data_IF_375472170997
#
_entry.id   IF_375472170997
#
_cell.length_a   1.000
_cell.length_b   1.000
_cell.length_c   1.000
_cell.angle_alpha   90.00
_cell.angle_beta   90.00
_cell.angle_gamma   90.00
#
_symmetry.space_group_name_H-M   'P 1'
#
loop_
_entity.id
_entity.type
_entity.pdbx_description
1 polymer ?
#
# COMPACT_ATOMS: atom_id res chain seq x y z
N UNK A 1 0.48 -38.90 -22.48
CA UNK A 1 0.85 -38.79 -20.82
C UNK A 1 0.62 -37.66 -20.03
N UNK A 2 -0.24 -37.03 -19.37
CA UNK A 2 -0.59 -35.99 -18.92
C UNK A 2 0.40 -35.68 -18.17
N UNK A 3 0.55 -34.38 -18.53
CA UNK A 3 1.65 -33.32 -18.30
C UNK A 3 2.68 -33.36 -16.83
N UNK A 4 0.75 -33.34 -15.87
CA UNK A 4 1.37 -33.27 -14.36
C UNK A 4 2.08 -34.49 -13.83
N UNK A 5 1.25 -35.49 -14.13
CA UNK A 5 2.67 -36.90 -14.02
C UNK A 5 3.64 -37.13 -14.28
N UNK A 6 4.19 -36.57 -15.58
CA UNK A 6 5.54 -36.52 -15.39
C UNK A 6 6.50 -35.66 -14.62
N UNK A 7 5.83 -34.71 -14.53
CA UNK A 7 6.44 -33.61 -13.38
C UNK A 7 6.23 -34.33 -11.97
N UNK A 8 5.51 -34.88 -11.97
CA UNK A 8 5.02 -35.11 -10.46
C UNK A 8 6.48 -37.10 -10.25
N UNK A 9 6.58 -37.52 -11.02
CA UNK A 9 7.60 -38.21 -11.95
C UNK A 9 8.84 -37.97 -11.39
N UNK A 10 9.24 -36.92 -12.22
CA UNK A 10 10.62 -36.63 -12.22
C UNK A 10 10.73 -35.71 -11.01
N UNK A 11 10.04 -35.34 -10.28
CA UNK A 11 10.05 -34.48 -8.31
C UNK A 11 10.13 -35.56 -7.76
N UNK A 12 9.89 -37.03 -7.69
CA UNK A 12 10.12 -37.96 -6.74
C UNK A 12 11.59 -38.88 -7.13
N UNK A 13 11.30 -38.38 -8.43
CA UNK A 13 12.86 -39.64 -9.04
C UNK A 13 14.09 -38.05 -8.13
N UNK A 14 13.84 -37.15 -8.26
CA UNK A 14 15.23 -36.43 -7.91
C UNK A 14 15.42 -35.71 -6.13
N UNK A 15 13.89 -35.72 -6.00
CA UNK A 15 13.48 -35.76 -4.35
C UNK A 15 14.40 -37.15 -4.05
N UNK A 16 14.11 -38.10 -4.20
CA UNK A 16 14.57 -39.48 -3.56
C UNK A 16 16.26 -39.93 -3.94
N UNK A 17 16.95 -39.00 -4.96
CA UNK A 17 18.37 -38.71 -5.41
C UNK A 17 18.96 -38.36 -4.31
N UNK A 18 19.58 -39.36 -3.32
CA UNK A 18 20.19 -38.37 -1.70
C UNK A 18 21.21 -36.93 -2.13
N UNK A 19 21.93 -37.04 -3.05
CA UNK A 19 22.73 -36.71 -3.37
C UNK A 19 22.12 -35.18 -3.90
N UNK A 20 21.39 -35.49 -4.83
CA UNK A 20 20.57 -34.12 -5.40
C UNK A 20 19.79 -33.36 -4.70
N UNK A 21 19.00 -33.97 -3.78
CA UNK A 21 18.41 -33.70 -2.26
C UNK A 21 18.66 -32.79 -1.48
N UNK A 22 20.58 -33.08 -1.01
CA UNK A 22 20.97 -32.40 -0.20
C UNK A 22 21.73 -30.98 -0.75
N UNK A 23 21.96 -31.35 -1.99
CA UNK A 23 22.25 -29.91 -3.35
C UNK A 23 21.22 -29.05 -3.19
N UNK A 24 19.88 -29.66 -3.87
CA UNK A 24 18.96 -28.67 -3.32
C UNK A 24 18.29 -27.93 -2.20
N UNK A 25 18.42 -28.99 -1.39
CA UNK A 25 18.27 -28.08 0.35
C UNK A 25 19.29 -27.26 0.83
N UNK A 26 20.52 -27.51 -0.02
CA UNK A 26 21.75 -26.08 0.40
C UNK A 26 21.31 -24.95 -0.31
N UNK A 27 21.16 -24.97 -1.74
CA UNK A 27 20.78 -24.39 -2.37
C UNK A 27 19.57 -23.46 -1.92
N UNK A 28 18.26 -24.27 -1.45
CA UNK A 28 17.26 -23.28 -0.52
C UNK A 28 17.83 -22.69 0.14
N UNK A 29 18.30 -23.47 1.49
CA UNK A 29 19.20 -22.50 2.53
C UNK A 29 20.12 -21.47 2.07
N UNK A 30 20.60 -21.49 1.23
CA UNK A 30 21.43 -20.30 0.75
C UNK A 30 20.80 -18.77 -0.06
N UNK A 31 19.30 -19.53 -0.90
CA UNK A 31 18.42 -18.43 -0.97
C UNK A 31 17.71 -18.22 0.05
N UNK A 32 17.27 -18.87 1.01
CA UNK A 32 16.61 -18.43 2.22
C UNK A 32 17.35 -17.07 2.85
N UNK A 33 18.89 -17.33 3.26
CA UNK A 33 19.45 -16.41 3.76
C UNK A 33 19.37 -14.96 3.43
N UNK A 34 20.70 -15.11 2.09
CA UNK A 34 21.01 -14.47 0.92
C UNK A 34 19.40 -13.51 0.02
N UNK A 35 18.25 -14.15 0.06
CA UNK A 35 17.39 -13.34 -1.00
C UNK A 35 17.10 -11.52 -0.61
N UNK A 36 17.39 -11.11 0.55
CA UNK A 36 17.26 -9.90 1.07
C UNK A 36 18.29 -9.82 2.10
N UNK A 37 19.15 -8.62 1.10
CA UNK A 37 20.78 -7.88 1.78
C UNK A 37 20.68 -6.38 1.80
N UNK A 38 21.13 -5.76 2.76
CA UNK A 38 21.10 -4.30 2.89
C UNK A 38 23.10 -4.03 2.24
N UNK A 39 22.83 -3.12 1.53
CA UNK A 39 24.96 -2.89 1.50
C UNK A 39 24.71 -0.69 2.03
N UNK A 40 25.79 -0.46 2.35
CA UNK A 40 26.03 1.03 2.26
C UNK A 40 27.00 1.11 1.22
N UNK A 41 26.84 2.17 0.22
CA UNK A 41 27.45 2.92 -0.62
C UNK A 41 28.26 3.85 -0.68
N UNK A 42 28.82 4.17 0.46
CA UNK A 42 29.59 5.23 1.35
C UNK A 42 30.91 5.81 0.94
N UNK A 43 31.68 4.36 0.39
CA UNK A 43 32.87 4.56 -0.03
C UNK A 43 33.11 3.48 -0.45
N UNK A 44 34.22 3.39 -1.34
CA UNK A 44 34.92 3.11 -2.58
C UNK A 44 34.47 1.30 -2.34
N UNK A 45 35.45 1.14 -0.80
CA UNK A 45 35.44 -0.25 -0.64
C UNK A 45 34.12 -1.01 0.36
N UNK A 46 33.16 0.08 0.16
CA UNK A 46 31.75 -0.49 0.45
C UNK A 46 31.31 -0.82 -0.75
N UNK A 47 31.52 0.18 -2.15
CA UNK A 47 31.44 -0.69 -3.51
C UNK A 47 31.99 -1.38 -3.67
N UNK A 48 32.90 -1.83 -3.80
CA UNK A 48 33.81 -3.09 -4.30
C UNK A 48 33.13 -4.12 -3.79
N UNK A 49 32.90 -3.95 -2.51
CA UNK A 49 32.01 -4.86 -1.83
C UNK A 49 30.63 -5.43 -2.16
N UNK A 50 29.86 -4.44 -2.83
CA UNK A 50 28.85 -4.91 -3.53
C UNK A 50 29.19 -5.35 -4.76
N UNK A 51 30.23 -4.84 -5.29
CA UNK A 51 30.24 -5.69 -6.93
C UNK A 51 31.28 -7.11 -6.89
N UNK A 52 32.25 -7.51 -5.61
CA UNK A 52 32.22 -8.59 -5.34
C UNK A 52 31.29 -9.96 -4.27
N UNK A 53 30.18 -9.52 -4.31
CA UNK A 53 29.19 -10.09 -2.99
C UNK A 53 29.29 -11.01 -4.37
N UNK A 54 29.64 -12.37 -3.51
CA UNK A 54 29.39 -14.04 -3.64
C UNK A 54 27.54 -14.61 -4.01
N UNK A 55 27.08 -14.05 -3.29
CA UNK A 55 26.14 -14.81 -3.38
C UNK A 55 24.85 -13.57 -3.88
N UNK A 56 25.25 -13.17 -4.82
CA UNK A 56 24.40 -12.26 -6.00
C UNK A 56 23.27 -12.91 -6.56
N UNK A 57 23.60 -14.21 -6.85
CA UNK A 57 22.32 -14.69 -7.55
C UNK A 57 21.38 -15.48 -6.98
N UNK A 58 21.24 -15.29 -5.50
CA UNK A 58 20.26 -15.37 -4.69
C UNK A 58 19.50 -14.42 -4.25
N UNK A 59 19.70 -13.13 -4.65
CA UNK A 59 19.00 -11.89 -4.12
C UNK A 59 17.79 -11.62 -4.98
N UNK A 60 16.99 -11.06 -4.48
CA UNK A 60 15.82 -11.28 -4.66
C UNK A 60 14.99 -9.63 -4.07
N UNK A 61 15.45 -8.71 -3.16
CA UNK A 61 15.54 -7.60 -2.79
C UNK A 61 16.96 -7.23 -2.06
N UNK A 62 17.08 -5.96 -2.54
CA UNK A 62 18.31 -5.25 -1.93
C UNK A 62 18.01 -3.92 -1.55
N UNK A 63 19.05 -3.37 -0.61
CA UNK A 63 18.30 -2.29 0.40
C UNK A 63 20.29 -1.04 -0.03
N UNK A 64 20.31 -0.11 -0.48
CA UNK A 64 21.37 0.38 -0.25
C UNK A 64 21.37 1.75 0.42
N UNK A 65 21.83 1.76 1.63
CA UNK A 65 22.05 2.60 2.44
C UNK A 65 23.33 3.97 1.59
N UNK A 66 22.86 5.26 1.33
CA UNK A 66 23.55 5.90 1.14
C UNK A 66 23.43 7.60 1.46
N UNK A 67 24.74 7.78 2.11
CA UNK A 67 25.06 8.94 2.85
C UNK A 67 26.29 9.68 2.43
N UNK A 68 25.85 10.93 1.52
CA UNK A 68 26.82 11.97 1.23
C UNK A 68 27.17 12.97 2.34
N UNK A 69 28.37 13.31 2.52
CA UNK A 69 29.10 14.10 3.41
C UNK A 69 29.42 15.35 2.47
N UNK A 70 27.99 16.34 1.56
CA UNK A 70 27.94 16.89 0.32
C UNK A 70 27.76 16.11 -0.46
N UNK A 71 27.31 16.74 -1.63
CA UNK A 71 26.67 16.15 -2.95
C UNK A 71 27.56 15.96 -3.85
N UNK A 72 29.13 15.11 -3.95
CA UNK A 72 30.01 14.80 -4.62
C UNK A 72 29.95 14.11 -5.68
N UNK A 73 30.10 15.03 -6.90
CA UNK A 73 29.40 14.22 -8.34
C UNK A 73 30.23 12.66 -8.36
N UNK A 74 30.75 12.50 -7.81
CA UNK A 74 30.96 10.99 -7.62
C UNK A 74 30.59 10.22 -6.92
N UNK A 75 29.52 10.70 -5.79
CA UNK A 75 29.16 9.76 -5.16
C UNK A 75 27.62 9.42 -5.43
N UNK A 76 26.99 10.32 -6.30
CA UNK A 76 26.35 9.88 -7.69
C UNK A 76 26.36 9.36 -8.78
N UNK A 77 27.87 9.56 -9.38
CA UNK A 77 28.18 8.17 -10.08
C UNK A 77 28.17 7.05 -9.64
N UNK A 78 29.03 6.86 -8.21
CA UNK A 78 28.63 5.62 -7.82
C UNK A 78 27.63 4.74 -7.54
N UNK A 79 26.40 5.38 -7.31
CA UNK A 79 24.59 5.14 -7.47
C UNK A 79 24.61 4.78 -8.57
N UNK A 80 24.86 5.12 -9.11
CA UNK A 80 24.46 4.93 -11.28
C UNK A 80 24.91 4.02 -11.27
N UNK A 81 26.57 3.77 -11.16
CA UNK A 81 26.93 2.24 -11.25
C UNK A 81 26.48 0.87 -10.84
N UNK A 82 26.08 1.88 -9.07
CA UNK A 82 25.47 0.08 -8.18
C UNK A 82 24.22 -0.08 -9.23
N UNK A 83 23.30 1.17 -9.23
CA UNK A 83 22.00 0.47 -9.95
C UNK A 83 22.49 -0.12 -11.20
N UNK A 84 23.65 -0.36 -12.21
CA UNK A 84 23.81 -0.32 -13.40
C UNK A 84 24.54 -1.90 -13.32
N UNK A 85 25.07 -2.09 -12.15
CA UNK A 85 25.67 -3.72 -11.86
C UNK A 85 24.36 -4.52 -11.25
N UNK A 86 22.99 -4.24 -11.42
CA UNK A 86 22.62 -4.85 -10.55
C UNK A 86 22.06 -5.95 -11.62
N UNK A 87 22.04 -7.09 -10.52
CA UNK A 87 21.34 -8.79 -11.50
C UNK A 87 20.08 -8.44 -11.50
N UNK A 88 20.17 -9.81 -12.53
CA UNK A 88 18.69 -9.65 -13.25
C UNK A 88 17.44 -10.74 -12.43
N UNK A 89 17.99 -11.27 -11.73
CA UNK A 89 17.10 -11.98 -10.60
C UNK A 89 16.36 -11.02 -9.20
N UNK A 90 16.96 -9.90 -9.61
CA UNK A 90 16.13 -8.80 -8.13
C UNK A 90 15.11 -8.50 -8.99
N UNK A 91 14.50 -8.80 -7.80
CA UNK A 91 12.86 -7.96 -7.84
C UNK A 91 12.26 -6.88 -7.49
N UNK A 92 13.25 -6.70 -5.84
CA UNK A 92 12.63 -5.34 -5.08
C UNK A 92 14.35 -4.31 -4.64
N UNK A 93 13.95 -2.97 -5.15
CA UNK A 93 15.09 -2.16 -4.67
C UNK A 93 14.71 -1.34 -4.25
N UNK A 94 15.76 -1.01 -3.05
CA UNK A 94 15.40 0.04 -1.86
C UNK A 94 16.77 0.95 -2.20
N UNK A 95 16.65 2.52 -1.90
CA UNK A 95 17.57 3.16 -2.39
C UNK A 95 17.19 4.10 -0.72
N UNK A 96 18.16 4.32 0.47
CA UNK A 96 17.78 4.68 1.55
C UNK A 96 18.85 5.65 1.31
N UNK A 97 18.66 6.91 1.72
CA UNK A 97 19.47 7.84 1.91
C UNK A 97 18.99 9.07 3.06
N UNK A 98 19.94 9.21 3.70
CA UNK A 98 19.97 10.58 4.62
C UNK A 98 20.30 11.94 4.02
N UNK A 99 20.42 11.95 2.88
CA UNK A 99 21.65 13.66 2.29
C UNK A 99 19.93 13.37 0.80
N UNK A 100 20.42 14.48 0.62
CA UNK A 100 19.26 15.60 -0.74
C UNK A 100 19.39 15.06 -1.94
N UNK A 101 19.39 13.72 -2.50
CA UNK A 101 18.93 13.24 -4.24
C UNK A 101 18.52 13.30 -4.72
N UNK A 102 18.86 14.26 -5.84
CA UNK A 102 18.00 14.51 -7.18
C UNK A 102 17.68 13.17 -8.06
N UNK A 103 16.27 12.61 -7.83
CA UNK A 103 15.79 11.63 -8.80
C UNK A 103 16.35 11.64 -10.20
N UNK A 104 16.20 12.61 -10.36
CA UNK A 104 16.20 12.74 -12.17
C UNK A 104 17.79 12.72 -12.98
N UNK A 105 18.60 12.44 -11.73
CA UNK A 105 19.70 12.73 -12.12
C UNK A 105 20.39 10.92 -12.04
N UNK A 106 19.37 10.41 -11.68
CA UNK A 106 19.84 8.59 -10.82
C UNK A 106 19.46 7.79 -11.97
N UNK A 107 17.93 8.22 -11.97
CA UNK A 107 17.01 7.09 -13.20
C UNK A 107 16.87 7.73 -14.30
N UNK A 108 18.06 6.64 -14.83
CA UNK A 108 17.85 6.44 -16.84
C UNK A 108 17.42 5.70 -17.19
N UNK A 109 16.61 5.78 -18.34
CA UNK A 109 16.61 4.60 -19.47
C UNK A 109 17.43 3.16 -19.15
N UNK A 110 17.15 2.56 -18.59
CA UNK A 110 18.22 1.05 -18.46
C UNK A 110 18.68 1.19 -17.49
N UNK A 111 18.35 1.52 -16.24
CA UNK A 111 19.34 1.66 -15.00
C UNK A 111 18.91 0.88 -14.06
N UNK A 112 17.76 0.43 -14.38
CA UNK A 112 16.71 -0.53 -13.62
C UNK A 112 17.04 -1.80 -14.31
N UNK A 113 17.19 -2.93 -14.15
CA UNK A 113 16.98 -4.24 -14.60
C UNK A 113 15.89 -4.32 -14.89
N UNK A 114 15.41 -5.02 -16.23
CA UNK A 114 13.47 -5.61 -16.55
C UNK A 114 12.54 -6.38 -15.39
N UNK A 115 13.91 -7.00 -14.74
CA UNK A 115 13.04 -7.80 -13.25
C UNK A 115 12.77 -7.36 -12.17
N UNK A 116 13.16 -5.60 -12.10
CA UNK A 116 12.85 -4.90 -11.07
C UNK A 116 10.93 -4.55 -11.48
N UNK A 117 10.33 -5.05 -10.25
CA UNK A 117 8.88 -4.63 -10.36
C UNK A 117 8.64 -4.30 -8.91
N UNK A 118 9.20 -4.03 -8.15
CA UNK A 118 8.86 -3.17 -6.72
C UNK A 118 10.41 -2.03 -6.52
N UNK A 119 10.09 -0.44 -6.67
CA UNK A 119 10.94 0.21 -6.30
C UNK A 119 10.90 1.03 -5.08
N UNK A 120 11.53 1.28 -3.93
CA UNK A 120 11.30 1.88 -2.84
C UNK A 120 12.56 3.26 -2.50
N UNK A 121 12.09 4.15 -2.64
CA UNK A 121 12.57 5.59 -2.39
C UNK A 121 12.70 6.00 -0.85
N UNK A 122 13.36 5.72 0.23
CA UNK A 122 13.57 6.31 1.52
C UNK A 122 14.36 7.24 2.28
N UNK A 123 13.85 8.55 2.88
CA UNK A 123 15.19 9.54 2.68
C UNK A 123 14.35 11.11 1.69
N UNK A 124 15.43 11.45 1.62
CA UNK A 124 14.89 12.71 1.20
C UNK A 124 15.17 13.36 -0.45
N UNK A 125 14.67 13.00 -1.35
CA UNK A 125 14.31 13.50 -2.45
C UNK A 125 13.93 14.29 -4.29
N UNK A 126 14.74 14.95 -4.32
CA UNK A 126 14.47 16.50 -4.77
C UNK A 126 13.83 16.70 -5.83
N UNK A 127 13.68 15.78 -7.06
CA UNK A 127 13.29 16.37 -8.28
C UNK A 127 12.80 14.85 -8.83
N UNK A 128 11.51 15.19 -9.91
CA UNK A 128 10.82 13.89 -10.25
C UNK A 128 11.39 13.02 -11.34
N UNK A 129 10.97 11.61 -11.44
CA UNK A 129 11.10 10.86 -12.09
C UNK A 129 11.01 11.63 -13.71
N UNK A 130 12.54 11.89 -15.16
CA UNK A 130 12.53 11.76 -15.96
C UNK A 130 11.32 11.29 -16.89
N UNK A 131 10.82 11.66 -18.27
CA UNK A 131 10.17 11.17 -19.12
C UNK A 131 11.04 9.69 -19.43
N UNK A 132 9.94 8.50 -19.41
CA UNK A 132 10.95 7.30 -19.96
C UNK A 132 12.04 6.72 -18.84
N UNK A 133 12.57 7.15 -17.69
CA UNK A 133 13.17 6.81 -16.48
C UNK A 133 12.94 5.92 -15.69
N UNK A 134 11.86 5.15 -15.75
CA UNK A 134 11.83 3.86 -15.15
C UNK A 134 11.08 3.11 -16.71
N UNK A 135 11.86 1.38 -16.57
CA UNK A 135 10.78 0.68 -17.68
C UNK A 135 9.15 0.41 -16.90
N UNK A 136 8.43 -0.30 -17.92
CA UNK A 136 7.13 -0.47 -17.94
C UNK A 136 6.95 -1.82 -17.35
N UNK A 137 7.91 -2.10 -16.45
CA UNK A 137 8.24 -3.56 -15.76
C UNK A 137 7.34 -3.65 -14.11
N UNK A 138 7.96 -2.06 -13.61
CA UNK A 138 7.69 -1.62 -12.30
C UNK A 138 5.89 -1.22 -11.96
N UNK A 139 5.90 -2.16 -11.04
CA UNK A 139 4.53 -2.72 -11.26
C UNK A 139 3.86 -1.83 -9.38
N UNK A 140 5.22 -1.60 -8.72
CA UNK A 140 4.99 -1.22 -6.93
C UNK A 140 6.30 0.03 -7.34
N UNK A 141 5.67 1.29 -6.41
CA UNK A 141 6.36 2.18 -6.38
C UNK A 141 6.05 2.97 -4.86
N UNK A 142 7.03 3.00 -3.47
CA UNK A 142 6.93 3.72 -2.26
C UNK A 142 7.96 4.76 -1.98
N UNK A 143 7.48 5.63 -2.11
CA UNK A 143 7.91 6.84 -2.49
C UNK A 143 8.34 7.09 -0.64
N UNK A 144 8.85 6.86 0.26
CA UNK A 144 9.03 7.03 1.55
C UNK A 144 9.74 8.13 1.77
N UNK A 145 9.38 9.22 1.26
CA UNK A 145 9.85 10.34 1.22
C UNK A 145 9.92 11.44 2.31
N UNK A 146 10.93 11.95 3.46
CA UNK A 146 10.40 12.78 4.40
C UNK A 146 10.66 13.68 4.19
N UNK A 147 10.88 14.84 3.45
CA UNK A 147 11.43 16.20 3.30
C UNK A 147 10.93 16.83 1.88
N UNK A 148 10.74 16.16 1.06
CA UNK A 148 10.23 17.14 -0.73
C UNK A 148 9.54 17.68 -0.73
N UNK A 149 9.10 18.83 -0.12
CA UNK A 149 8.03 19.59 -0.47
C UNK A 149 8.42 20.06 -1.99
N UNK A 150 9.22 20.02 -2.62
CA UNK A 150 9.94 20.32 -3.97
C UNK A 150 9.14 18.95 -4.93
N UNK A 151 9.74 18.18 -4.69
CA UNK A 151 9.34 17.02 -5.49
C UNK A 151 7.04 17.56 -5.84
N UNK A 152 6.28 17.70 -4.89
CA UNK A 152 5.27 17.23 -4.44
C UNK A 152 4.66 18.76 -5.30
N UNK A 153 5.43 20.08 -5.28
CA UNK A 153 4.83 21.24 -6.42
C UNK A 153 4.43 20.78 -7.76
N UNK A 154 5.60 19.66 -7.97
CA UNK A 154 5.42 19.19 -9.77
C UNK A 154 4.35 18.34 -9.96
N UNK A 155 3.82 17.33 -8.95
CA UNK A 155 2.53 16.62 -9.06
C UNK A 155 1.24 17.55 -8.96
N UNK A 156 1.69 18.89 -8.55
CA UNK A 156 0.54 19.90 -8.57
C UNK A 156 0.00 19.91 -10.07
N UNK A 157 1.25 20.52 -11.06
CA UNK A 157 0.95 20.70 -12.71
C UNK A 157 1.55 20.02 -13.38
N UNK A 158 1.35 18.51 -13.00
CA UNK A 158 0.62 18.03 -14.23
C UNK A 158 2.32 17.38 -15.19
N UNK A 159 3.19 17.99 -14.41
CA UNK A 159 4.35 17.43 -14.40
C UNK A 159 4.80 16.14 -14.25
N UNK A 160 4.60 15.00 -13.47
CA UNK A 160 5.12 14.08 -12.96
C UNK A 160 4.96 12.51 -13.85
N UNK A 161 6.06 11.88 -14.16
CA UNK A 161 6.18 10.79 -15.37
C UNK A 161 6.27 10.15 -14.14
N UNK A 162 4.82 9.37 -13.29
CA UNK A 162 4.98 7.95 -12.77
C UNK A 162 4.67 6.85 -14.20
N UNK A 163 5.62 5.67 -14.05
CA UNK A 163 5.07 4.76 -15.32
C UNK A 163 3.81 4.25 -15.18
N UNK A 164 3.81 4.39 -16.61
CA UNK A 164 2.57 3.64 -16.70
C UNK A 164 1.96 2.32 -16.40
N UNK A 165 2.93 1.50 -16.02
CA UNK A 165 2.76 0.45 -15.52
C UNK A 165 2.37 0.13 -14.19
N UNK A 166 2.43 1.17 -13.19
CA UNK A 166 2.25 1.04 -11.91
C UNK A 166 1.04 0.84 -11.43
N UNK A 167 0.63 -0.54 -10.49
CA UNK A 167 -0.44 -0.73 -10.12
C UNK A 167 -0.66 -0.35 -8.52
N UNK A 168 0.60 -0.29 -7.77
CA UNK A 168 1.03 0.28 -6.49
C UNK A 168 1.62 1.40 -6.36
N UNK A 169 1.03 2.04 -5.90
CA UNK A 169 1.50 3.65 -5.24
C UNK A 169 1.42 3.94 -3.85
N UNK A 170 2.58 4.08 -2.85
CA UNK A 170 2.14 4.24 -1.17
C UNK A 170 3.22 5.79 -1.06
N UNK A 171 2.89 6.64 -0.84
CA UNK A 171 3.16 8.34 -0.57
C UNK A 171 3.92 7.87 1.02
N UNK A 172 5.14 8.66 1.21
CA UNK A 172 5.61 8.22 2.92
C UNK A 172 5.13 9.63 3.72
N UNK A 173 5.55 9.73 4.84
CA UNK A 173 4.88 10.42 5.84
C UNK A 173 4.78 11.73 5.66
N UNK A 174 5.62 12.32 5.07
CA UNK A 174 5.51 13.97 4.96
C UNK A 174 4.70 14.30 3.64
N UNK A 175 3.88 12.86 2.92
CA UNK A 175 3.71 13.59 2.12
C UNK A 175 1.84 14.30 2.18
N UNK A 176 2.51 15.71 1.96
CA UNK A 176 0.88 16.35 1.94
C UNK A 176 0.78 17.55 0.86
N UNK A 177 0.20 17.54 -0.32
CA UNK A 177 0.16 18.15 -1.37
C UNK A 177 -0.90 17.76 -2.07
N UNK A 178 -1.61 18.40 -2.62
CA UNK A 178 -2.80 18.12 -3.77
C UNK A 178 -2.31 17.50 -4.90
N UNK A 179 -3.14 16.26 -5.54
CA UNK A 179 -2.54 15.52 -6.96
C UNK A 179 -3.59 16.38 -7.89
N UNK A 180 -3.23 16.76 -9.16
CA UNK A 180 -3.71 17.27 -9.77
C UNK A 180 -4.47 16.35 -11.15
N UNK A 181 -5.24 16.21 -11.65
CA UNK A 181 -6.09 15.43 -12.28
C UNK A 181 -5.05 14.69 -13.61
N UNK A 182 -5.54 13.69 -14.05
CA UNK A 182 -4.65 12.90 -14.95
C UNK A 182 -2.69 12.92 -14.46
N UNK A 183 -2.14 13.42 -13.10
CA UNK A 183 -1.10 12.84 -12.55
C UNK A 183 -0.85 11.37 -12.09
N UNK A 184 -2.15 10.48 -11.69
CA UNK A 184 -2.11 9.27 -11.32
C UNK A 184 -2.10 8.33 -12.08
N UNK A 185 -1.19 7.52 -12.91
CA UNK A 185 -1.44 6.38 -13.87
C UNK A 185 -2.83 5.69 -13.52
N UNK A 186 -3.28 5.48 -14.76
CA UNK A 186 -4.86 4.58 -14.77
C UNK A 186 -4.61 3.55 -14.47
N UNK A 187 -3.23 2.59 -14.49
CA UNK A 187 -3.39 1.27 -14.14
C UNK A 187 -3.38 1.37 -12.58
N UNK A 188 -3.36 2.23 -11.88
CA UNK A 188 -3.20 1.96 -10.31
C UNK A 188 -4.48 1.40 -9.62
N UNK A 189 -4.28 0.47 -8.72
CA UNK A 189 -5.20 -0.52 -8.24
C UNK A 189 -5.13 -0.52 -6.58
N UNK A 190 -3.81 0.15 -6.31
CA UNK A 190 -3.75 0.19 -4.35
C UNK A 190 -2.93 1.57 -4.71
N UNK A 191 -3.32 2.57 -3.43
CA UNK A 191 -3.20 3.78 -3.35
C UNK A 191 -3.28 4.19 -1.79
N UNK A 192 -2.27 4.67 -1.47
CA UNK A 192 -1.83 4.79 -0.10
C UNK A 192 -1.37 5.79 0.46
N UNK A 193 -1.80 7.32 0.54
CA UNK A 193 -1.34 8.02 1.18
C UNK A 193 -0.44 8.27 2.54
N UNK A 194 0.53 9.60 2.76
CA UNK A 194 1.66 9.04 3.80
C UNK A 194 0.78 10.10 5.11
N UNK A 195 0.94 9.82 6.51
CA UNK A 195 0.41 10.22 7.65
C UNK A 195 0.07 11.60 7.45
N UNK A 196 0.48 12.42 6.52
CA UNK A 196 0.34 13.98 6.81
C UNK A 196 -0.33 14.19 6.25
N UNK A 197 -0.72 13.58 5.23
CA UNK A 197 -1.93 13.73 4.24
C UNK A 197 -3.21 14.51 4.66
N UNK A 198 -3.26 15.94 4.04
CA UNK A 198 -4.74 16.57 4.43
C UNK A 198 -5.12 17.12 3.40
N UNK A 199 -4.87 17.34 2.35
CA UNK A 199 -5.63 17.60 1.29
C UNK A 199 -6.96 17.16 0.56
N UNK A 200 -7.47 17.94 -0.10
CA UNK A 200 -8.85 17.45 -0.74
C UNK A 200 -8.50 16.52 -2.21
N UNK A 201 -9.54 15.62 -2.42
CA UNK A 201 -9.21 14.60 -3.18
C UNK A 201 -10.35 15.83 -4.08
N UNK A 202 -9.57 16.30 -5.68
CA UNK A 202 -10.84 17.06 -6.50
C UNK A 202 -11.75 15.56 -7.04
N UNK A 203 -12.54 15.97 -8.47
CA UNK A 203 -13.28 15.30 -9.09
C UNK A 203 -11.76 14.80 -10.43
N UNK A 204 -12.05 13.32 -10.55
CA UNK A 204 -11.09 12.67 -11.53
C UNK A 204 -9.57 12.28 -11.12
N UNK A 205 -9.17 12.74 -9.81
CA UNK A 205 -7.95 12.57 -9.78
C UNK A 205 -7.56 11.11 -9.08
N UNK A 206 -8.40 10.45 -8.51
CA UNK A 206 -8.08 9.14 -8.32
C UNK A 206 -8.25 8.13 -9.29
N UNK A 207 -7.41 6.97 -9.87
CA UNK A 207 -7.05 6.11 -11.06
C UNK A 207 -9.03 5.61 -10.70
N UNK A 208 -9.10 5.25 -12.43
CA UNK A 208 -10.70 4.93 -12.48
C UNK A 208 -10.68 2.83 -12.23
N UNK A 209 -9.17 2.53 -12.12
CA UNK A 209 -9.30 1.26 -11.99
C UNK A 209 -8.85 0.78 -9.96
N UNK A 210 -8.85 1.70 -9.67
CA UNK A 210 -8.22 2.13 -7.99
C UNK A 210 -9.11 0.70 -7.19
N UNK A 211 -8.94 0.29 -6.71
CA UNK A 211 -9.08 -1.08 -5.47
C UNK A 211 -9.21 -0.82 -4.09
N UNK A 212 -7.89 -0.46 -3.80
CA UNK A 212 -7.49 -0.04 -2.33
C UNK A 212 -7.48 1.15 -1.88
N UNK A 213 -8.15 2.76 -1.25
CA UNK A 213 -7.31 3.32 -0.90
C UNK A 213 -7.36 3.64 0.29
N UNK A 214 -6.19 4.70 0.94
CA UNK A 214 -5.66 3.90 2.14
C UNK A 214 -5.68 5.87 2.38
N UNK A 215 -6.35 6.68 3.45
CA UNK A 215 -5.71 7.87 3.73
C UNK A 215 -4.77 7.97 5.01
N UNK A 216 -4.03 9.28 5.36
CA UNK A 216 -2.93 9.54 5.97
C UNK A 216 -3.73 9.49 7.22
N UNK A 217 -3.55 9.21 8.73
CA UNK A 217 -3.87 9.49 9.89
C UNK A 217 -4.24 10.42 9.99
N UNK A 218 -3.65 12.16 9.69
CA UNK A 218 -4.20 13.17 9.64
C UNK A 218 -5.21 13.60 8.60
N UNK A 219 -5.43 13.07 7.92
CA UNK A 219 -6.70 12.91 7.07
C UNK A 219 -7.83 13.88 7.33
N UNK A 220 -8.77 14.94 7.67
CA UNK A 220 -9.83 15.19 7.80
C UNK A 220 -10.36 16.26 7.00
N UNK A 221 -10.65 15.84 5.22
CA UNK A 221 -10.85 16.78 4.35
C UNK A 221 -12.53 16.13 4.27
N UNK A 222 -13.63 16.68 4.00
CA UNK A 222 -15.14 15.80 3.67
C UNK A 222 -15.07 15.37 2.29
N UNK A 223 -14.97 14.08 2.55
CA UNK A 223 -15.75 13.47 1.39
C UNK A 223 -16.84 13.40 0.69
N UNK A 224 -17.52 14.11 1.36
CA UNK A 224 -18.71 14.02 0.76
C UNK A 224 -19.39 14.79 -0.14
N UNK A 225 -18.26 15.45 -0.98
CA UNK A 225 -18.50 16.67 -2.00
C UNK A 225 -18.50 15.15 -2.73
N UNK A 226 -19.51 14.45 -4.00
CA UNK A 226 -19.60 13.82 -4.78
C UNK A 226 -18.66 13.30 -5.46
N UNK A 227 -17.77 14.25 -5.71
CA UNK A 227 -16.41 14.09 -6.82
C UNK A 227 -15.59 13.06 -6.21
N UNK A 228 -14.70 12.83 -5.17
CA UNK A 228 -14.12 11.85 -4.96
C UNK A 228 -13.81 10.61 -5.38
N UNK A 229 -15.10 10.94 -5.24
CA UNK A 229 -15.31 8.44 -5.68
C UNK A 229 -15.98 9.04 -7.18
N UNK A 230 -16.00 10.22 -7.69
CA UNK A 230 -17.14 10.03 -8.92
C UNK A 230 -16.48 8.82 -9.84
N UNK A 231 -17.45 8.03 -10.22
CA UNK A 231 -17.11 7.12 -11.50
C UNK A 231 -16.02 6.02 -10.83
N UNK A 232 -15.68 5.74 -9.54
CA UNK A 232 -14.88 5.01 -8.95
C UNK A 232 -15.15 3.48 -8.84
N UNK A 233 -15.98 3.06 -9.51
CA UNK A 233 -16.33 1.61 -9.60
C UNK A 233 -16.40 0.87 -9.21
N UNK A 234 -14.61 0.89 -9.25
CA UNK A 234 -14.42 -0.49 -8.92
C UNK A 234 -13.23 -0.95 -7.25
N UNK A 235 -13.52 0.80 -6.41
CA UNK A 235 -13.07 0.72 -5.40
C UNK A 235 -13.51 -0.14 -4.46
N UNK A 236 -12.98 -1.22 -3.73
CA UNK A 236 -13.38 -2.10 -2.50
C UNK A 236 -13.01 -1.74 -0.99
N UNK A 237 -11.99 -1.49 -0.95
CA UNK A 237 -11.73 -1.14 0.62
C UNK A 237 -11.02 0.53 0.02
N UNK A 238 -11.50 1.22 1.75
CA UNK A 238 -11.10 2.53 1.63
C UNK A 238 -10.77 2.74 3.17
N UNK A 239 -9.80 2.84 3.95
CA UNK A 239 -9.34 2.87 5.03
C UNK A 239 -9.22 4.99 5.50
N UNK A 240 -9.71 4.95 6.41
CA UNK A 240 -9.63 6.74 7.14
C UNK A 240 -9.11 6.52 8.50
N UNK A 241 -7.93 7.53 8.12
CA UNK A 241 -7.09 7.80 9.33
C UNK A 241 -7.63 8.47 10.78
N UNK A 242 -6.83 8.25 11.60
CA UNK A 242 -7.17 8.35 13.03
C UNK A 242 -7.95 10.09 12.93
N UNK A 243 -7.40 11.43 12.34
CA UNK A 243 -8.11 12.71 12.57
C UNK A 243 -9.65 12.71 11.37
N UNK A 244 -9.85 12.05 11.19
CA UNK A 244 -10.68 11.85 9.57
C UNK A 244 -12.32 11.96 11.07
N UNK A 245 -13.49 13.10 10.75
CA UNK A 245 -14.23 13.54 10.71
C UNK A 245 -15.45 14.05 10.33
N UNK A 246 -14.96 13.59 9.10
CA UNK A 246 -16.03 14.28 8.10
C UNK A 246 -17.48 13.53 7.75
N UNK A 247 -18.51 14.12 8.02
CA UNK A 247 -19.75 13.36 7.60
C UNK A 247 -19.87 12.83 6.23
N UNK A 248 -20.89 11.83 5.73
CA UNK A 248 -20.91 11.48 4.64
C UNK A 248 -22.40 11.50 4.15
N UNK A 249 -22.97 12.34 3.52
CA UNK A 249 -23.76 12.05 2.83
C UNK A 249 -24.52 10.84 1.99
N UNK A 250 -25.44 10.85 1.45
CA UNK A 250 -26.08 9.55 0.24
C UNK A 250 -25.46 9.93 -0.79
N UNK A 251 -25.13 8.73 -1.39
CA UNK A 251 -24.07 8.25 -2.72
C UNK A 251 -22.78 8.80 -2.44
N UNK A 252 -22.20 9.27 -0.93
CA UNK A 252 -20.61 9.47 -1.20
C UNK A 252 -20.02 8.32 -1.50
N UNK A 253 -19.80 7.24 -1.05
CA UNK A 253 -19.28 5.77 -1.67
C UNK A 253 -19.75 5.51 -3.38
N UNK A 254 -18.87 4.76 -4.00
CA UNK A 254 -19.39 3.64 -4.80
C UNK A 254 -19.53 2.62 -4.38
N UNK A 255 -20.59 1.74 -5.29
CA UNK A 255 -21.85 0.85 -4.89
C UNK A 255 -20.46 -0.43 -5.33
N UNK A 256 -19.53 -0.17 -5.06
CA UNK A 256 -18.39 -1.23 -5.61
C UNK A 256 -17.95 -1.63 -4.26
N UNK A 257 -18.07 -0.81 -2.93
CA UNK A 257 -17.51 -0.76 -1.96
C UNK A 257 -17.28 -1.83 -1.12
N UNK A 258 -16.76 -2.49 -0.42
CA UNK A 258 -16.52 -3.77 0.04
C UNK A 258 -16.15 -3.89 2.28
N UNK A 259 -14.96 -3.10 2.00
CA UNK A 259 -14.75 -2.19 3.32
C UNK A 259 -14.54 -1.12 3.58
N UNK A 260 -15.20 -0.88 4.51
CA UNK A 260 -14.92 0.96 5.30
C UNK A 260 -13.89 0.42 6.56
N UNK A 261 -12.47 1.16 6.61
CA UNK A 261 -12.06 1.03 8.19
C UNK A 261 -11.55 2.43 8.20
N UNK A 262 -11.93 2.95 9.66
CA UNK A 262 -11.32 3.66 10.46
C UNK A 262 -10.13 3.36 10.97
N UNK A 263 -9.29 3.97 11.27
CA UNK A 263 -8.29 3.91 11.94
C UNK A 263 -8.55 3.59 13.58
N UNK A 264 -7.67 3.12 14.31
CA UNK A 264 -7.36 3.13 15.53
C UNK A 264 -7.55 4.10 16.16
N UNK A 265 -8.56 4.56 17.52
CA UNK A 265 -8.46 5.98 18.15
C UNK A 265 -9.08 7.04 17.07
N UNK A 266 -9.71 6.64 15.84
CA UNK A 266 -10.22 7.66 15.22
C UNK A 266 -11.51 8.70 15.72
N UNK A 267 -11.59 9.91 15.28
CA UNK A 267 -12.31 10.78 15.96
C UNK A 267 -13.53 11.44 15.33
N UNK A 268 -14.16 10.08 14.37
CA UNK A 268 -15.49 10.53 13.37
C UNK A 268 -16.64 10.08 14.62
N UNK A 269 -17.45 10.96 14.68
CA UNK A 269 -18.32 10.63 15.40
C UNK A 269 -20.10 11.22 15.26
N UNK A 270 -20.26 11.33 13.80
CA UNK A 270 -21.46 11.62 13.14
C UNK A 270 -22.65 10.44 13.02
N UNK A 271 -23.42 10.60 13.17
CA UNK A 271 -24.14 9.70 13.10
C UNK A 271 -24.37 9.25 11.89
N UNK A 272 -24.65 7.56 11.09
CA UNK A 272 -25.00 7.59 9.82
C UNK A 272 -26.23 7.51 9.70
N UNK A 273 -26.43 8.42 8.87
CA UNK A 273 -28.23 7.93 7.86
C UNK A 273 -28.26 6.92 7.12
N UNK A 274 -29.80 6.32 7.60
CA UNK A 274 -30.14 5.25 6.26
C UNK A 274 -29.88 5.05 5.13
N UNK A 275 -29.19 4.79 3.95
CA UNK A 275 -28.43 4.61 2.98
C UNK A 275 -27.58 5.48 2.39
N UNK A 276 -26.65 6.36 3.07
CA UNK A 276 -25.47 6.92 3.38
C UNK A 276 -24.53 5.70 3.30
N UNK A 277 -24.47 4.63 3.87
CA UNK A 277 -23.13 3.28 3.25
C UNK A 277 -23.63 2.48 2.06
N UNK A 278 -22.91 2.41 1.44
CA UNK A 278 -23.61 1.51 0.13
C UNK A 278 -24.08 0.12 0.53
N UNK A 279 -25.11 -0.55 -0.22
CA UNK A 279 -25.53 -1.83 0.04
C UNK A 279 -24.63 -3.25 -0.49
N UNK A 280 -23.26 -2.66 -0.49
CA UNK A 280 -22.29 -3.67 -1.05
C UNK A 280 -21.35 -4.13 0.33
N UNK A 281 -21.57 -3.08 1.14
CA UNK A 281 -20.56 -3.43 1.91
C UNK A 281 -20.54 -4.18 3.42
N UNK A 282 -19.29 -5.27 2.96
CA UNK A 282 -19.32 -6.51 4.25
C UNK A 282 -18.49 -6.25 5.19
N UNK A 283 -17.71 -5.01 5.66
CA UNK A 283 -16.88 -4.97 6.45
C UNK A 283 -16.86 -3.45 6.75
N UNK A 284 -17.40 -3.35 7.80
CA UNK A 284 -17.28 -2.22 8.41
C UNK A 284 -17.06 -1.58 10.35
N UNK A 285 -15.59 -1.21 10.32
CA UNK A 285 -14.81 -1.04 11.19
C UNK A 285 -14.71 0.24 11.64
N UNK A 286 -15.38 0.83 12.76
CA UNK A 286 -15.92 2.11 13.37
C UNK A 286 -15.47 2.39 14.63
N UNK A 287 -13.64 3.07 14.60
CA UNK A 287 -12.87 2.95 15.73
C UNK A 287 -13.76 3.56 17.41
N UNK A 288 -12.74 3.65 18.30
CA UNK A 288 -12.94 3.64 19.56
C UNK A 288 -14.13 4.57 20.14
N UNK A 289 -14.69 5.67 19.04
CA UNK A 289 -15.82 6.37 19.75
C UNK A 289 -16.98 6.10 19.61
N UNK A 290 -18.19 6.53 20.29
CA UNK A 290 -19.46 6.02 20.44
C UNK A 290 -20.05 5.85 18.99
N UNK A 291 -20.70 5.16 18.58
CA UNK A 291 -21.44 4.83 17.61
C UNK A 291 -22.84 5.33 17.76
N UNK A 292 -22.99 7.00 17.20
CA UNK A 292 -24.31 7.00 17.61
C UNK A 292 -25.34 6.80 16.28
N UNK A 293 -25.36 6.29 15.87
CA UNK A 293 -26.14 6.02 14.56
C UNK A 293 -27.01 4.57 15.21
N UNK A 294 -28.49 4.93 14.62
CA UNK A 294 -29.41 3.87 14.69
C UNK A 294 -28.53 2.68 14.21
N UNK A 295 -29.13 1.49 14.42
CA UNK A 295 -28.70 -0.16 13.38
C UNK A 295 -29.29 -0.13 12.49
N UNK A 296 -30.09 0.41 12.16
CA UNK A 296 -30.95 0.25 10.98
C UNK A 296 -30.33 0.98 10.03
N UNK A 297 -29.55 2.18 10.51
CA UNK A 297 -28.48 2.64 9.45
C UNK A 297 -27.56 1.50 8.62
N UNK A 298 -27.04 0.96 9.29
CA UNK A 298 -26.53 -0.29 8.63
C UNK A 298 -26.74 -1.43 7.05
N UNK A 299 -26.14 -1.61 6.47
CA UNK A 299 -26.52 -2.09 5.54
C UNK A 299 -26.57 -3.71 5.84
N UNK A 300 -27.66 -4.37 5.18
CA UNK A 300 -28.01 -5.85 5.63
C UNK A 300 -26.79 -6.77 4.90
N UNK A 301 -26.16 -6.19 4.40
CA UNK A 301 -24.65 -7.40 3.09
C UNK A 301 -23.60 -6.95 4.35
N UNK A 302 -23.98 -6.50 5.15
CA UNK A 302 -22.57 -6.75 6.46
C UNK A 302 -22.45 -7.72 6.71
N UNK A 303 -21.10 -8.45 7.35
CA UNK A 303 -20.88 -9.82 7.51
C UNK A 303 -19.81 -9.53 8.95
N UNK A 304 -19.17 -8.11 8.91
CA UNK A 304 -18.22 -7.82 9.98
C UNK A 304 -18.34 -6.71 10.73
N UNK A 305 -18.58 -6.86 12.02
CA UNK A 305 -19.10 -5.17 12.37
C UNK A 305 -18.52 -4.42 13.41
N UNK A 306 -17.40 -3.58 13.65
CA UNK A 306 -16.58 -3.72 15.14
C UNK A 306 -16.84 -1.84 14.99
N UNK A 307 -17.70 -1.72 16.27
CA UNK A 307 -18.12 -0.35 16.37
C UNK A 307 -17.63 -0.55 18.10
N UNK A 308 -17.71 0.50 18.84
CA UNK A 308 -17.65 1.05 20.35
C UNK A 308 -19.55 1.80 20.16
N UNK A 309 -20.04 0.53 20.71
CA UNK A 309 -21.98 0.77 20.91
C UNK A 309 -22.29 0.78 22.63
N UNK A 310 -23.01 1.42 22.76
CA UNK A 310 -23.72 1.63 23.94
C UNK A 310 -24.98 1.37 24.14
N UNK A 311 -25.64 1.18 22.77
CA UNK A 311 -27.11 1.06 22.67
C UNK A 311 -27.76 0.07 22.54
N UNK A 312 -28.66 -0.50 23.88
CA UNK A 312 -29.37 -1.93 23.57
C UNK A 312 -29.81 -2.44 22.20
N UNK A 313 -29.11 -3.46 21.40
CA UNK A 313 -29.13 -4.54 20.72
C UNK A 313 -30.46 -5.12 20.83
N UNK A 314 -31.25 -5.38 22.19
CA UNK A 314 -32.37 -6.32 22.14
C UNK A 314 -33.62 -6.43 20.73
N UNK A 315 -33.57 -5.64 19.68
CA UNK A 315 -34.65 -5.46 18.66
C UNK A 315 -33.92 -5.48 17.61
N UNK A 316 -32.73 -5.45 17.21
CA UNK A 316 -32.29 -5.38 15.93
C UNK A 316 -31.63 -6.60 15.31
N UNK A 317 -31.83 -7.74 15.71
CA UNK A 317 -31.87 -9.30 15.00
C UNK A 317 -32.20 -9.48 13.56
N UNK A 318 -32.99 -8.72 12.85
CA UNK A 318 -33.09 -8.34 11.51
C UNK A 318 -32.09 -7.95 10.72
N UNK A 319 -31.62 -6.90 11.24
CA UNK A 319 -30.26 -6.08 9.95
C UNK A 319 -29.15 -6.52 10.57
N UNK A 320 -28.80 -7.46 11.89
CA UNK A 320 -27.57 -8.28 12.09
C UNK A 320 -27.48 -9.71 11.59
N UNK A 321 -28.99 -10.36 10.77
CA UNK A 321 -28.88 -11.49 10.49
C UNK A 321 -27.74 -11.92 9.69
N UNK A 322 -27.30 -11.47 8.89
CA UNK A 322 -26.39 -11.42 7.84
C UNK A 322 -24.29 -11.24 8.50
N UNK A 323 -24.42 -10.79 10.04
CA UNK A 323 -23.03 -10.70 10.61
C UNK A 323 -22.79 -11.88 10.65
N UNK A 324 -21.63 -12.34 11.11
CA UNK A 324 -20.79 -13.43 11.18
C UNK A 324 -19.58 -13.16 12.19
N UNK A 325 -19.40 -11.65 12.53
CA UNK A 325 -18.54 -11.29 13.42
C UNK A 325 -18.77 -10.08 13.61
N UNK A 326 -19.19 -10.25 15.19
CA UNK A 326 -19.21 -8.32 15.63
C UNK A 326 -18.28 -8.49 16.86
N UNK A 327 -17.93 -7.08 16.53
CA UNK A 327 -16.74 -7.00 17.85
C UNK A 327 -17.29 -5.41 18.73
N UNK A 328 -17.20 -5.40 19.65
CA UNK A 328 -17.41 -4.58 20.66
C UNK A 328 -16.65 -3.58 22.04
N UNK A 329 -16.26 -2.83 21.70
CA UNK A 329 -15.16 -2.57 22.36
C UNK A 329 -15.67 -1.86 23.48
N UNK A 330 -16.71 -1.11 24.20
CA UNK A 330 -17.36 -1.14 25.54
C UNK A 330 -18.62 -1.79 25.88
N UNK A 331 -18.58 -2.28 27.07
CA UNK A 331 -19.52 -2.86 26.70
C UNK A 331 -20.72 -2.35 28.69
N UNK A 332 -21.84 -2.46 28.59
CA UNK A 332 -22.53 -2.95 29.57
C UNK A 332 -22.87 -4.26 29.70
N UNK A 333 -22.33 -4.88 30.40
CA UNK A 333 -21.97 -6.43 30.74
C UNK A 333 -23.11 -7.47 29.95
N UNK A 334 -24.40 -6.90 30.00
CA UNK A 334 -25.05 -8.24 29.84
C UNK A 334 -25.69 -8.69 28.89
N UNK A 335 -26.17 -8.02 27.52
CA UNK A 335 -26.58 -8.12 26.21
C UNK A 335 -26.00 -9.05 25.24
N UNK A 336 -24.46 -9.65 24.88
CA UNK A 336 -24.27 -10.32 23.75
C UNK A 336 -24.30 -12.05 24.23
N UNK A 337 -25.38 -12.23 25.11
CA UNK A 337 -25.67 -13.90 25.26
C UNK A 337 -26.84 -13.71 24.49
N UNK A 338 -27.39 -13.02 23.88
CA UNK A 338 -28.97 -13.13 23.03
C UNK A 338 -28.33 -12.94 21.78
N UNK A 339 -27.32 -12.87 21.12
CA UNK A 339 -27.16 -12.59 19.54
C UNK A 339 -26.03 -14.26 19.24
N UNK A 340 -25.58 -14.20 19.82
CA UNK A 340 -24.98 -15.21 20.04
C UNK A 340 -25.38 -17.16 19.84
N UNK A 341 -27.05 -17.10 20.15
CA UNK A 341 -27.43 -18.23 20.19
C UNK A 341 -27.83 -18.75 18.99
N UNK A 342 -28.00 -18.27 17.88
CA UNK A 342 -27.99 -18.76 16.43
C UNK A 342 -26.07 -18.85 16.54
N UNK A 343 -26.42 -20.21 16.17
CA UNK A 343 -24.83 -21.04 16.02
C UNK A 343 -24.58 -20.71 14.64
N UNK A 344 -22.98 -20.15 14.46
CA UNK A 344 -22.17 -19.82 13.74
C UNK A 344 -21.28 -18.35 14.08
N UNK A 345 -22.26 -17.37 15.14
CA UNK A 345 -21.68 -16.37 15.17
C UNK A 345 -20.78 -16.29 16.21
N UNK A 346 -19.10 -15.27 15.71
CA UNK A 346 -17.66 -14.99 16.62
C UNK A 346 -18.12 -14.11 17.00
#
# INVERSE_FOLDING_TARGET
MNLENYNDKLFFSIWRNIVLRKVIINELKLFSIFRKVNFKINTNEEYQYWLDYKYKIYLKRVRFFISFQGLRIFDLQRLILTLLSLPENIDTVEIETNSIIPICNIFNPGFIPRSVTSLELIGSFSSPFSKNSIHSNLKSLILNDQLSLKLYHLLNIGKVFLPKSLTSLTFGDSFNTEIGEGCLPSSITYLEFGYHFNCEIGKNVLPKRLKILKFGELFNKSLSTRQCFYNRNKLKKLYLGREYQGEFIEFTFPKSLKELVFSIGCKFNHPLEVGVLPPSLKTLIIGERYFKSEIESLPISLKYLSINCSQSIENVSPFLKNLKKLELTSFLVPLVRRILNDTDFH
#
